data_IF_070054510730
#
_entry.id   IF_070054510730
#
_cell.length_a   1.000
_cell.length_b   1.000
_cell.length_c   1.000
_cell.angle_alpha   90.00
_cell.angle_beta   90.00
_cell.angle_gamma   90.00
#
_symmetry.space_group_name_H-M   'P 1'
#
loop_
_entity.id
_entity.type
_entity.pdbx_description
1 polymer ?
#
# COMPACT_ATOMS: atom_id res chain seq x y z
N UNK A 1 16.72 -3.91 5.34
CA UNK A 1 15.66 -3.31 6.67
C UNK A 1 15.92 -1.84 6.99
N UNK A 2 15.12 -0.96 6.43
CA UNK A 2 15.07 0.55 6.46
C UNK A 2 15.61 1.38 8.25
N UNK A 3 16.49 1.66 8.24
CA UNK A 3 16.82 2.23 9.46
C UNK A 3 15.86 3.23 10.34
N UNK A 4 14.93 3.92 9.44
CA UNK A 4 14.13 4.47 10.30
C UNK A 4 12.64 4.76 9.48
N UNK A 5 11.78 4.91 10.02
CA UNK A 5 10.66 5.62 9.89
C UNK A 5 10.48 6.51 8.55
N UNK A 6 11.30 7.66 8.55
CA UNK A 6 11.56 8.55 7.70
C UNK A 6 12.09 7.99 6.66
N UNK A 7 12.88 7.49 6.20
CA UNK A 7 13.35 6.93 5.29
C UNK A 7 12.83 5.63 4.83
N UNK A 8 12.06 5.21 5.49
CA UNK A 8 10.55 4.59 5.20
C UNK A 8 9.39 5.01 4.38
N UNK A 9 8.84 6.12 4.81
CA UNK A 9 8.15 7.23 4.57
C UNK A 9 8.60 7.57 3.36
N UNK A 10 9.73 7.92 2.77
CA UNK A 10 10.33 8.78 1.80
C UNK A 10 10.29 7.64 0.68
N UNK A 11 10.83 6.29 0.95
CA UNK A 11 10.54 5.51 -0.05
C UNK A 11 8.79 5.12 -0.45
N UNK A 12 7.96 4.96 0.61
CA UNK A 12 6.58 4.77 0.42
C UNK A 12 5.94 5.84 -0.83
N UNK A 13 6.12 7.25 0.23
CA UNK A 13 6.04 8.70 -1.14
C UNK A 13 6.53 8.27 -2.82
N UNK A 14 8.18 8.04 -2.57
CA UNK A 14 8.19 7.57 -3.97
C UNK A 14 7.52 6.43 -4.66
N UNK A 15 7.15 5.18 -3.91
CA UNK A 15 6.32 4.20 -4.51
C UNK A 15 4.80 4.89 -5.00
N UNK A 16 4.27 5.71 -4.61
CA UNK A 16 3.13 6.48 -4.68
C UNK A 16 3.19 6.99 -5.74
N UNK A 17 4.27 8.13 -5.88
CA UNK A 17 4.43 8.33 -7.65
C UNK A 17 4.46 7.61 -9.03
N UNK A 18 4.91 6.62 -8.34
CA UNK A 18 5.11 4.84 -9.76
C UNK A 18 3.93 4.60 -9.56
N UNK A 19 3.08 4.18 -8.62
CA UNK A 19 1.77 3.61 -8.80
C UNK A 19 0.68 4.72 -9.35
N UNK A 20 0.50 5.70 -8.92
CA UNK A 20 0.13 7.01 -9.24
C UNK A 20 -0.03 6.80 -10.87
N UNK A 21 1.43 6.85 -11.63
CA UNK A 21 1.68 7.28 -12.75
C UNK A 21 1.28 5.65 -14.22
N UNK A 22 1.37 4.56 -13.38
CA UNK A 22 1.02 2.88 -13.30
C UNK A 22 -0.93 3.44 -14.06
N UNK A 23 -1.47 4.01 -12.89
CA UNK A 23 -3.36 3.70 -12.37
C UNK A 23 -3.57 5.04 -13.01
N UNK A 24 -2.87 6.23 -13.60
CA UNK A 24 -3.05 7.23 -14.13
C UNK A 24 -3.76 8.35 -13.25
N UNK A 25 -4.39 8.12 -12.03
CA UNK A 25 -4.61 8.77 -10.81
C UNK A 25 -4.08 8.96 -9.41
N UNK A 26 -4.24 9.94 -9.11
CA UNK A 26 -3.98 10.12 -7.45
C UNK A 26 -4.62 9.51 -6.62
N UNK A 27 -3.54 8.65 -5.82
CA UNK A 27 -3.54 7.66 -4.59
C UNK A 27 -3.83 8.76 -3.65
N UNK A 28 -4.62 8.35 -2.56
CA UNK A 28 -4.67 9.56 -1.17
C UNK A 28 -4.84 7.91 -0.63
N UNK A 29 -4.93 8.65 1.17
CA UNK A 29 -4.79 7.92 2.21
C UNK A 29 -6.15 7.44 1.99
N UNK A 30 -6.01 5.85 2.82
CA UNK A 30 -7.62 6.08 3.42
C UNK A 30 -8.70 5.75 1.96
N UNK A 31 -8.25 6.20 0.44
CA UNK A 31 -8.82 5.51 -0.90
C UNK A 31 -8.78 4.19 -1.03
N UNK A 32 -9.73 4.03 -1.42
CA UNK A 32 -10.32 2.04 -1.53
C UNK A 32 -9.96 2.13 -2.82
N UNK A 33 -9.07 0.64 -2.79
CA UNK A 33 -9.05 -0.30 -3.97
C UNK A 33 -9.82 -1.53 -4.20
N UNK A 34 -9.98 -2.24 -5.48
CA UNK A 34 -10.40 -3.65 -5.10
C UNK A 34 -9.45 -4.63 -5.36
N UNK A 35 -9.61 -5.59 -4.52
CA UNK A 35 -8.24 -6.80 -4.58
C UNK A 35 -9.53 -8.01 -5.36
N UNK A 36 -9.41 -8.70 -6.86
CA UNK A 36 -9.74 -9.35 -7.28
C UNK A 36 -9.18 -10.92 -6.42
N UNK A 37 -8.29 -10.91 -6.34
CA UNK A 37 -8.00 -12.53 -5.39
C UNK A 37 -8.53 -12.54 -4.18
N UNK A 38 -8.69 -11.48 -3.24
CA UNK A 38 -9.83 -11.88 -2.18
C UNK A 38 -10.77 -11.54 -1.96
N UNK A 39 -11.39 -11.08 -3.44
CA UNK A 39 -13.01 -9.62 -3.58
C UNK A 39 -13.17 -9.29 -2.13
N UNK A 40 -12.10 -8.30 -1.58
CA UNK A 40 -12.38 -7.25 -0.65
C UNK A 40 -11.50 -6.05 -1.38
N UNK A 41 -12.44 -5.19 -0.50
CA UNK A 41 -11.70 -3.44 -1.09
C UNK A 41 -10.92 -3.18 0.59
N UNK A 42 -9.87 -3.14 -0.18
CA UNK A 42 -8.63 -2.65 1.08
C UNK A 42 -8.51 -1.02 0.83
N UNK A 43 -7.63 -0.43 2.23
CA UNK A 43 -7.69 1.18 1.71
C UNK A 43 -6.26 1.46 1.92
N UNK A 44 -5.61 2.45 1.03
CA UNK A 44 -4.30 2.67 0.76
C UNK A 44 -3.85 3.37 2.09
N UNK A 45 -2.80 2.81 3.13
CA UNK A 45 -2.70 2.97 3.93
C UNK A 45 -1.14 3.61 3.89
N UNK A 46 -0.68 5.11 3.32
CA UNK A 46 0.39 5.56 3.06
C UNK A 46 0.95 5.64 4.10
N UNK A 47 0.52 6.07 5.28
CA UNK A 47 0.76 6.66 6.93
C UNK A 47 1.42 6.09 7.70
N UNK A 48 0.38 5.03 7.53
CA UNK A 48 0.54 3.91 8.60
C UNK A 48 0.89 2.02 8.64
N UNK A 49 1.20 2.25 7.11
CA UNK A 49 2.21 1.38 6.30
C UNK A 49 1.45 0.19 6.71
N UNK A 50 0.27 -0.24 6.83
CA UNK A 50 -0.75 -1.62 7.10
C UNK A 50 -0.39 -1.95 8.18
N UNK A 51 0.35 -1.26 9.51
CA UNK A 51 0.36 -1.70 10.83
C UNK A 51 -0.04 -1.14 11.76
N UNK A 52 -1.24 -0.40 11.69
CA UNK A 52 -2.13 -0.08 13.00
C UNK A 52 -3.14 -1.36 13.31
N UNK A 53 -3.33 -1.50 14.30
CA UNK A 53 -3.86 -2.94 14.82
C UNK A 53 -5.47 -2.35 14.23
N UNK A 54 -6.55 -2.44 13.99
CA UNK A 54 -7.73 -2.64 14.03
C UNK A 54 -8.29 -1.52 12.99
N UNK A 55 -7.68 -1.53 11.59
CA UNK A 55 -7.76 -0.63 10.98
C UNK A 55 -8.18 -2.09 10.18
N UNK A 56 -9.21 -2.12 9.43
CA UNK A 56 -9.70 -3.22 8.58
C UNK A 56 -8.59 -3.67 7.57
N UNK A 57 -9.05 -4.05 6.12
CA UNK A 57 -8.03 -4.48 4.55
C UNK A 57 -7.31 -2.89 4.40
N UNK A 58 -6.30 -3.03 4.32
CA UNK A 58 -5.49 -1.91 4.24
C UNK A 58 -4.05 -2.66 3.14
N UNK A 59 -3.84 -1.80 2.14
CA UNK A 59 -3.05 -1.32 0.86
C UNK A 59 -1.73 -1.05 1.41
N UNK A 60 -0.63 -1.99 1.41
CA UNK A 60 0.58 -1.20 2.09
C UNK A 60 1.86 -1.62 0.73
N UNK A 61 2.60 -0.62 1.25
CA UNK A 61 3.98 -0.97 0.38
C UNK A 61 4.77 -1.85 0.87
N UNK A 62 5.02 -3.69 0.58
CA UNK A 62 5.73 -4.47 1.04
C UNK A 62 6.95 -3.77 0.73
N UNK A 63 7.91 -3.62 1.68
CA UNK A 63 9.59 -3.12 1.67
C UNK A 63 10.11 -4.52 1.33
N UNK A 64 10.19 -6.05 1.94
CA UNK A 64 10.49 -6.98 1.91
C UNK A 64 10.81 -7.38 0.16
N UNK A 65 9.55 -7.40 -0.75
CA UNK A 65 9.00 -7.75 -1.92
C UNK A 65 8.99 -6.17 -2.69
N UNK A 66 9.20 -5.48 -2.32
CA UNK A 66 9.18 -4.26 -3.40
C UNK A 66 7.73 -3.94 -3.58
N UNK A 67 6.95 -4.28 -3.41
CA UNK A 67 5.79 -4.13 -4.20
C UNK A 67 4.02 -3.79 -3.42
N UNK A 68 3.34 -3.20 -4.21
CA UNK A 68 2.19 -2.90 -3.09
C UNK A 68 1.38 -4.15 -2.79
N UNK A 69 1.03 -4.23 -1.57
CA UNK A 69 -0.23 -5.51 -1.06
C UNK A 69 -1.10 -5.63 -0.13
N UNK A 70 -2.24 -6.77 -0.77
CA UNK A 70 -3.42 -6.65 0.65
C UNK A 70 -2.90 -7.23 1.92
N UNK A 71 -3.20 -6.59 2.25
CA UNK A 71 -3.22 -6.99 4.55
C UNK A 71 -3.89 -8.24 4.36
N UNK A 72 -5.28 -8.89 4.05
CA UNK A 72 -5.77 -9.55 3.71
C UNK A 72 -5.57 -10.98 3.38
N UNK A 73 -4.88 -10.78 1.83
CA UNK A 73 -4.41 -12.30 1.75
C UNK A 73 -3.45 -11.69 1.44
N UNK A 74 -2.52 -10.82 1.53
CA UNK A 74 -0.74 -10.75 1.53
C UNK A 74 -0.25 -10.87 -0.14
N UNK A 75 -1.50 -10.26 -0.63
CA UNK A 75 -0.96 -10.57 -2.30
C UNK A 75 -0.75 -9.32 -2.80
N UNK A 76 0.04 -9.41 -4.03
CA UNK A 76 0.35 -8.12 -4.97
C UNK A 76 -1.07 -7.52 -5.72
N UNK A 77 -0.93 -6.26 -5.46
CA UNK A 77 -2.08 -5.55 -6.12
C UNK A 77 -1.49 -5.92 -7.75
N UNK A 78 -2.52 -5.97 -8.39
CA UNK A 78 -2.51 -5.78 -10.18
C UNK A 78 -2.86 -4.53 -10.05
N UNK A 79 -1.17 -4.01 -11.04
CA UNK A 79 -1.33 -2.43 -11.61
C UNK A 79 -1.59 -3.00 -12.87
#
# INVERSE_FOLDING_TARGET
MYESRSQYRKLVEKQVKTLESELGYKVRQGQTDFFPRCMTTGKYDLHSLGFIPGVGNSIYFSSVFNEWRCRVCDFKMCA
#
